data_IF_992390363783
#
_entry.id   IF_992390363783
#
_cell.length_a   1.000
_cell.length_b   1.000
_cell.length_c   1.000
_cell.angle_alpha   90.00
_cell.angle_beta   90.00
_cell.angle_gamma   90.00
#
_symmetry.space_group_name_H-M   'P 1'
#
loop_
_entity.id
_entity.type
_entity.pdbx_description
1 polymer ?
#
# COMPACT_ATOMS: atom_id res chain seq x y z
N UNK A 1 13.63 -6.78 -5.97
CA UNK A 1 13.05 -5.71 -5.17
C UNK A 1 13.41 -4.90 -3.92
N UNK A 2 13.27 -3.57 -3.83
CA UNK A 2 13.99 -3.39 -2.45
C UNK A 2 12.91 -2.65 -1.17
N UNK A 3 13.41 -1.62 -0.19
CA UNK A 3 12.35 -1.05 0.24
C UNK A 3 12.54 0.40 -0.41
N UNK A 4 13.79 1.14 -0.79
CA UNK A 4 13.54 2.48 -1.40
C UNK A 4 12.83 2.10 -3.14
N UNK A 5 12.55 0.95 -3.53
CA UNK A 5 11.67 0.81 -4.73
C UNK A 5 10.09 0.65 -4.71
N UNK A 6 9.80 0.17 -3.07
CA UNK A 6 8.60 0.17 -2.75
C UNK A 6 7.61 1.82 -2.12
N UNK A 7 9.02 2.47 -1.63
CA UNK A 7 8.80 3.59 -1.15
C UNK A 7 8.69 4.49 -2.64
N UNK A 8 9.35 4.78 -3.09
CA UNK A 8 9.64 5.63 -4.21
C UNK A 8 8.06 5.21 -5.22
N UNK A 9 7.35 3.95 -5.23
CA UNK A 9 6.10 3.84 -6.20
C UNK A 9 5.58 3.88 -5.16
N UNK A 10 5.57 3.87 -3.74
CA UNK A 10 3.85 3.72 -3.28
C UNK A 10 3.56 5.72 -3.21
N UNK A 11 4.96 6.05 -3.40
CA UNK A 11 4.70 7.99 -3.78
C UNK A 11 3.90 8.48 -4.78
N UNK A 12 3.73 7.61 -5.91
CA UNK A 12 3.84 7.75 -7.14
C UNK A 12 2.27 7.20 -7.47
N UNK A 13 1.89 6.31 -6.32
CA UNK A 13 0.77 5.10 -6.64
C UNK A 13 -0.65 6.42 -6.23
N UNK A 14 -1.58 6.21 -7.19
CA UNK A 14 -2.78 6.80 -7.02
C UNK A 14 -3.47 6.56 -5.96
N UNK A 15 -3.72 5.51 -5.98
CA UNK A 15 -4.57 4.73 -4.94
C UNK A 15 -3.95 4.79 -3.26
N UNK A 16 -2.48 4.35 -3.44
CA UNK A 16 -1.79 4.96 -2.09
C UNK A 16 -1.77 6.00 -1.52
N UNK A 17 -1.90 7.05 -3.08
CA UNK A 17 -2.28 8.82 -2.52
C UNK A 17 -3.58 8.75 -1.82
N UNK A 18 -4.66 8.11 -2.22
CA UNK A 18 -6.01 8.49 -1.72
C UNK A 18 -6.04 7.98 -0.72
N UNK A 19 -5.22 6.85 -0.08
CA UNK A 19 -5.34 6.09 1.15
C UNK A 19 -4.66 7.08 2.10
N UNK A 20 -3.18 7.28 1.51
CA UNK A 20 -3.40 8.57 2.37
C UNK A 20 -3.96 9.74 2.75
N UNK A 21 -4.56 10.44 1.87
CA UNK A 21 -5.61 11.23 2.71
C UNK A 21 -6.62 10.77 3.23
N UNK A 22 -7.35 9.68 2.95
CA UNK A 22 -8.25 9.02 4.05
C UNK A 22 -7.60 9.04 5.24
N UNK A 23 -6.55 8.61 5.38
CA UNK A 23 -5.69 8.31 7.08
C UNK A 23 -5.62 9.78 7.63
N UNK A 24 -5.01 10.69 6.99
CA UNK A 24 -4.88 12.30 7.16
C UNK A 24 -5.78 12.48 8.02
N UNK A 25 -7.65 12.62 6.76
CA UNK A 25 -8.48 13.70 7.16
C UNK A 25 -10.01 12.99 7.43
N UNK A 26 -9.70 11.44 7.83
CA UNK A 26 -10.87 10.87 8.22
C UNK A 26 -12.01 10.51 7.31
N UNK A 27 -11.52 10.71 6.14
CA UNK A 27 -13.08 10.43 4.87
C UNK A 27 -12.25 9.41 4.02
N UNK A 28 -13.28 7.79 4.24
CA UNK A 28 -12.93 7.25 3.40
C UNK A 28 -14.15 7.30 2.30
N UNK A 29 -15.11 8.33 2.00
CA UNK A 29 -16.16 7.24 1.34
C UNK A 29 -15.33 7.42 0.16
N UNK A 30 -14.16 7.98 -0.47
CA UNK A 30 -13.78 8.18 -1.76
C UNK A 30 -12.98 6.76 -1.76
N UNK A 31 -12.35 6.04 -1.10
CA UNK A 31 -11.44 5.35 -1.35
C UNK A 31 -11.95 3.93 -1.40
N UNK A 32 -11.74 2.44 -2.38
CA UNK A 32 -11.93 1.18 -2.61
C UNK A 32 -11.95 0.53 -1.26
N UNK A 33 -13.59 -0.34 -1.49
CA UNK A 33 -14.06 -0.47 -0.31
C UNK A 33 -12.98 -1.55 0.21
N UNK A 34 -11.77 -2.21 -0.34
CA UNK A 34 -11.25 -2.93 0.49
C UNK A 34 -10.09 -2.40 2.07
N UNK A 35 -9.95 -1.27 1.17
CA UNK A 35 -9.06 -0.14 2.23
C UNK A 35 -10.26 0.24 3.70
N UNK A 36 -11.74 0.34 3.33
CA UNK A 36 -12.69 1.27 4.25
C UNK A 36 -12.63 -0.35 5.12
N UNK A 37 -12.43 -1.63 4.73
CA UNK A 37 -12.70 -2.46 5.39
C UNK A 37 -11.64 -2.43 6.58
N UNK A 38 -10.22 -2.35 6.12
CA UNK A 38 -9.38 -2.41 7.11
C UNK A 38 -8.75 -0.99 7.74
N UNK A 39 -9.44 0.25 7.59
CA UNK A 39 -8.92 0.91 8.09
C UNK A 39 -8.12 1.42 9.36
N UNK A 40 -8.38 0.46 10.41
CA UNK A 40 -8.24 0.92 11.48
C UNK A 40 -6.84 -0.53 12.07
N UNK A 41 -6.96 -1.08 10.40
CA UNK A 41 -4.89 -1.60 10.37
C UNK A 41 -4.37 -1.18 9.91
N UNK A 42 -4.90 0.22 9.06
CA UNK A 42 -3.82 0.52 8.16
C UNK A 42 -2.92 1.73 9.11
N UNK A 43 -1.39 1.41 8.61
CA UNK A 43 -0.47 2.44 9.04
C UNK A 43 0.41 3.20 7.60
N UNK A 44 0.95 4.02 7.95
CA UNK A 44 2.43 4.21 7.01
C UNK A 44 3.28 4.91 7.97
N UNK A 45 4.18 4.09 7.16
CA UNK A 45 5.79 4.22 8.12
C UNK A 45 7.16 4.48 7.06
N UNK A 46 7.38 5.67 7.10
CA UNK A 46 8.59 5.92 6.54
C UNK A 46 7.72 6.00 4.66
N UNK A 47 6.78 6.18 4.58
CA UNK A 47 6.31 6.25 3.05
C UNK A 47 5.92 4.99 2.54
N UNK A 48 6.00 3.60 3.47
CA UNK A 48 5.46 2.71 3.35
C UNK A 48 4.43 2.12 3.80
N UNK A 49 3.37 1.74 2.78
CA UNK A 49 1.77 1.59 3.85
C UNK A 49 1.62 -0.33 4.41
N UNK A 50 1.41 -0.35 5.48
CA UNK A 50 1.27 -1.22 6.58
C UNK A 50 0.09 -1.66 6.99
N UNK A 51 -0.61 -3.22 6.71
CA UNK A 51 -1.71 -3.86 7.57
C UNK A 51 -1.12 -4.33 8.39
N UNK A 52 -1.31 -4.03 9.52
CA UNK A 52 -0.53 -4.60 10.78
C UNK A 52 0.78 -4.87 10.53
N UNK A 53 1.15 -6.44 10.26
CA UNK A 53 2.82 -7.34 9.94
C UNK A 53 2.86 -6.91 8.50
N UNK A 54 1.90 -6.76 7.72
CA UNK A 54 2.15 -6.93 6.43
C UNK A 54 1.69 -5.54 5.72
N UNK A 55 3.27 -5.66 4.47
CA UNK A 55 3.12 -4.23 3.22
C UNK A 55 1.89 -4.29 2.59
N UNK A 56 1.65 -3.40 2.38
CA UNK A 56 0.15 -2.87 1.45
C UNK A 56 1.10 -2.96 -0.10
N UNK A 57 1.30 -3.78 -0.72
CA UNK A 57 2.24 -2.87 -2.30
C UNK A 57 1.56 -2.23 -3.16
N UNK A 58 2.05 -0.95 -3.69
CA UNK A 58 1.24 -0.42 -4.35
C UNK A 58 1.17 -1.45 -5.58
N UNK A 59 0.29 -1.03 -6.16
CA UNK A 59 -0.37 -1.62 -7.98
C UNK A 59 1.11 -2.14 -8.90
N UNK A 60 1.30 -0.97 -8.73
CA UNK A 60 2.50 -1.27 -10.17
C UNK A 60 3.83 -2.19 -9.67
N UNK A 61 3.60 -2.60 -8.38
CA UNK A 61 4.55 -3.37 -7.84
C UNK A 61 4.18 -4.93 -7.54
N UNK A 62 2.83 -5.08 -7.47
CA UNK A 62 2.05 -6.29 -7.29
C UNK A 62 2.76 -7.77 -8.02
N UNK A 63 2.50 -7.26 -9.44
CA UNK A 63 2.33 -7.94 -10.77
C UNK A 63 3.88 -9.32 -10.36
N UNK A 64 5.35 -7.57 -9.94
CA UNK A 64 6.57 -8.31 -9.90
C UNK A 64 6.81 -8.91 -8.31
N UNK A 65 5.76 -8.42 -7.64
CA UNK A 65 5.56 -9.42 -6.19
C UNK A 65 5.35 -11.01 -6.47
N UNK A 66 4.97 -11.23 -7.18
CA UNK A 66 3.97 -12.10 -7.61
C UNK A 66 4.96 -13.05 -7.49
N UNK A 67 5.72 -12.88 -8.82
CA UNK A 67 6.82 -13.17 -10.25
C UNK A 67 7.89 -13.35 -8.82
N UNK A 68 8.52 -12.54 -8.11
CA UNK A 68 9.64 -12.90 -7.60
C UNK A 68 9.04 -14.13 -5.90
N UNK A 69 7.68 -14.46 -5.56
CA UNK A 69 7.09 -15.55 -5.24
C UNK A 69 7.52 -16.43 -5.79
N UNK A 70 6.58 -16.90 -6.83
CA UNK A 70 7.02 -17.83 -7.45
C UNK A 70 8.37 -18.23 -7.89
N UNK A 71 9.33 -17.80 -8.35
CA UNK A 71 11.08 -17.94 -8.58
C UNK A 71 11.83 -18.62 -7.19
N UNK A 72 10.80 -18.50 -6.05
CA UNK A 72 11.57 -18.83 -5.19
C UNK A 72 11.04 -20.04 -4.69
N UNK A 73 10.72 -21.41 -5.61
CA UNK A 73 10.50 -22.43 -5.65
C UNK A 73 11.81 -23.07 -6.49
#
# INVERSE_FOLDING_TARGET
MNFNEIKNSAAKCLEMGQVRKAMNNGLWSNCLPAYKAVMTELAEVEGVFMRSNRIVMPVSLRSITVELAHEGH
#
